data_IF_808890316116
#
_entry.id   IF_808890316116
#
_cell.length_a   1.000
_cell.length_b   1.000
_cell.length_c   1.000
_cell.angle_alpha   90.00
_cell.angle_beta   90.00
_cell.angle_gamma   90.00
#
_symmetry.space_group_name_H-M   'P 1'
#
loop_
_entity.id
_entity.type
_entity.pdbx_description
1 polymer ?
#
# COMPACT_ATOMS: atom_id res chain seq x y z
N UNK A 1 -24.17 14.11 -3.05
CA UNK A 1 -24.51 13.01 -3.19
C UNK A 1 -23.15 12.54 -3.06
N UNK A 2 -22.45 11.95 -1.79
CA UNK A 2 -21.28 11.23 -2.05
C UNK A 2 -21.10 9.80 -2.03
N UNK A 3 -20.64 9.93 -3.16
CA UNK A 3 -20.00 8.52 -3.86
C UNK A 3 -18.94 7.73 -2.96
N UNK A 4 -19.50 6.71 -2.17
CA UNK A 4 -19.02 5.85 -1.01
C UNK A 4 -18.11 5.05 -2.52
N UNK A 5 -16.81 5.72 -2.71
CA UNK A 5 -16.31 4.25 -3.08
C UNK A 5 -15.99 3.24 -2.94
N UNK A 6 -16.88 2.15 -3.49
CA UNK A 6 -17.04 0.71 -3.27
C UNK A 6 -15.57 0.31 -3.25
N UNK A 7 -15.18 0.01 -2.42
CA UNK A 7 -13.61 -0.79 -1.92
C UNK A 7 -14.10 -2.10 -2.89
N UNK A 8 -13.17 -2.28 -3.73
CA UNK A 8 -13.75 -3.50 -4.74
C UNK A 8 -12.95 -4.71 -3.70
N UNK A 9 -13.51 -5.51 -3.50
CA UNK A 9 -13.34 -6.98 -2.54
C UNK A 9 -12.08 -6.99 -2.63
N UNK A 10 -11.08 -7.55 -2.02
CA UNK A 10 -9.62 -8.19 -1.72
C UNK A 10 -9.62 -9.51 -2.53
N UNK A 11 -9.67 -9.84 -3.66
CA UNK A 11 -9.92 -10.91 -4.89
C UNK A 11 -8.48 -11.27 -5.25
N UNK A 12 -7.45 -10.95 -5.12
CA UNK A 12 -6.00 -10.68 -5.45
C UNK A 12 -5.41 -11.47 -4.48
N UNK A 13 -4.67 -12.39 -4.83
CA UNK A 13 -4.13 -13.95 -3.79
C UNK A 13 -3.08 -13.15 -3.61
N UNK A 14 -3.30 -12.21 -2.65
CA UNK A 14 -1.94 -11.14 -1.37
C UNK A 14 -2.46 -11.90 -0.17
N UNK A 15 -1.33 -12.95 0.35
CA UNK A 15 -1.43 -13.32 1.87
C UNK A 15 -1.30 -12.43 2.66
N UNK A 16 -2.28 -12.67 3.92
CA UNK A 16 -2.47 -11.59 5.27
C UNK A 16 -1.15 -11.06 5.69
N UNK A 17 0.01 -11.88 5.55
CA UNK A 17 1.25 -11.57 6.28
C UNK A 17 2.38 -10.39 5.54
N UNK A 18 1.87 -10.63 3.89
CA UNK A 18 2.45 -9.69 2.53
C UNK A 18 1.42 -8.53 3.14
N UNK A 19 0.33 -8.25 3.16
CA UNK A 19 0.02 -6.88 3.98
C UNK A 19 -0.03 -6.52 4.89
N UNK A 20 0.51 -6.96 5.93
CA UNK A 20 0.78 -7.35 7.29
C UNK A 20 2.26 -6.02 6.86
N UNK A 21 3.37 -6.56 5.90
CA UNK A 21 4.65 -6.57 6.20
C UNK A 21 4.67 -5.09 5.23
N UNK A 22 3.60 -4.98 4.35
CA UNK A 22 3.27 -3.52 3.65
C UNK A 22 2.86 -2.70 4.55
N UNK A 23 1.98 -2.66 5.80
CA UNK A 23 1.70 -1.90 6.36
C UNK A 23 2.67 -1.15 7.37
N UNK A 24 3.19 -2.39 7.79
CA UNK A 24 4.31 -1.95 9.11
C UNK A 24 5.75 -1.24 8.39
N UNK A 25 5.99 -1.78 7.33
CA UNK A 25 7.51 -1.49 6.42
C UNK A 25 6.83 -0.33 5.52
N UNK A 26 5.49 0.45 5.47
CA UNK A 26 5.27 1.34 4.49
C UNK A 26 6.47 3.04 4.17
N UNK A 27 6.94 2.73 5.21
CA UNK A 27 8.13 3.93 5.20
C UNK A 27 9.16 3.48 4.05
N UNK A 28 9.52 2.23 3.81
CA UNK A 28 10.70 1.19 3.14
C UNK A 28 10.48 2.32 1.54
N UNK A 29 11.54 2.53 0.60
CA UNK A 29 11.45 2.69 -0.62
C UNK A 29 10.99 1.27 -1.40
N UNK A 30 10.45 1.26 -3.10
CA UNK A 30 10.28 0.03 -3.24
C UNK A 30 10.60 -0.59 -3.36
N UNK A 31 11.92 -0.43 -3.84
CA UNK A 31 13.19 -1.07 -4.01
C UNK A 31 13.32 -1.98 -3.39
N UNK A 32 13.75 -1.69 -1.76
CA UNK A 32 13.53 -2.53 -0.67
C UNK A 32 12.68 -3.61 -0.72
N UNK A 33 10.74 -3.30 -0.62
CA UNK A 33 9.82 -3.99 -0.61
C UNK A 33 10.13 -4.98 -1.85
N UNK A 34 10.73 -4.94 -2.85
CA UNK A 34 10.91 -5.95 -3.91
C UNK A 34 11.87 -6.58 -3.88
N UNK A 35 12.94 -6.46 -2.80
CA UNK A 35 14.11 -7.22 -2.05
C UNK A 35 13.12 -8.38 -1.13
N UNK A 36 12.22 -8.43 -1.14
CA UNK A 36 11.37 -8.95 0.19
C UNK A 36 10.39 -10.06 -0.60
N UNK A 37 9.53 -8.73 -0.92
CA UNK A 37 8.13 -9.70 -1.72
C UNK A 37 8.99 -10.09 -2.59
N UNK A 38 7.98 -11.68 -3.17
CA UNK A 38 8.21 -11.69 -4.68
C UNK A 38 6.57 -11.61 -5.64
N UNK A 39 6.84 -10.42 -5.41
CA UNK A 39 5.85 -9.85 -6.65
C UNK A 39 6.90 -7.93 -7.58
N UNK A 40 6.33 -7.88 -8.49
CA UNK A 40 6.57 -6.73 -9.53
C UNK A 40 6.42 -5.02 -8.80
N UNK A 41 7.64 -4.61 -8.87
CA UNK A 41 6.97 -3.02 -8.47
C UNK A 41 5.67 -2.85 -8.59
N UNK A 42 4.73 -2.59 -9.55
CA UNK A 42 3.32 -2.56 -9.82
C UNK A 42 2.26 -3.31 -8.68
N UNK A 43 2.61 -4.44 -8.55
CA UNK A 43 1.84 -5.52 -8.07
C UNK A 43 2.15 -4.72 -6.55
N UNK A 44 3.06 -4.52 -5.74
CA UNK A 44 3.20 -3.89 -4.88
C UNK A 44 2.44 -2.42 -4.96
N UNK A 45 2.87 -1.28 -5.69
CA UNK A 45 2.17 -0.58 -5.81
C UNK A 45 0.57 -0.20 -5.90
N UNK A 46 0.31 -1.22 -6.77
CA UNK A 46 -1.05 -1.29 -6.61
C UNK A 46 -1.97 -1.87 -5.19
N UNK A 47 -1.16 -2.52 -4.68
CA UNK A 47 -1.16 -3.03 -3.26
C UNK A 47 -1.55 -1.95 -2.08
N UNK A 48 0.04 -1.18 -2.53
CA UNK A 48 -0.39 0.10 -1.28
C UNK A 48 -1.40 0.44 -1.83
N UNK A 49 -1.47 0.96 -2.94
CA UNK A 49 -3.05 1.95 -2.97
C UNK A 49 -4.25 1.15 -2.33
N UNK A 50 -4.40 -0.44 -2.73
CA UNK A 50 -5.64 -0.92 -1.83
C UNK A 50 -5.46 -0.83 -0.82
N UNK A 51 -4.44 -0.66 0.08
CA UNK A 51 -4.14 -0.19 1.31
C UNK A 51 -4.22 1.07 1.77
N UNK A 52 -3.99 1.99 0.94
CA UNK A 52 -4.30 3.05 1.75
C UNK A 52 -3.11 4.03 2.02
N UNK A 53 -1.87 3.00 1.80
CA UNK A 53 -0.98 3.62 2.21
C UNK A 53 -0.17 4.65 1.75
N UNK A 54 0.10 4.84 -0.12
CA UNK A 54 -0.14 5.83 -0.48
C UNK A 54 -1.21 7.13 -0.07
N UNK A 55 -2.13 6.44 0.39
CA UNK A 55 -2.75 8.50 0.47
C UNK A 55 -2.36 8.81 1.75
N UNK A 56 -2.16 7.72 2.93
CA UNK A 56 -1.48 8.24 3.79
C UNK A 56 -0.69 9.19 4.02
N UNK A 57 0.74 8.40 3.68
CA UNK A 57 2.01 9.15 3.27
C UNK A 57 1.59 10.69 2.53
N UNK A 58 1.01 10.93 1.50
CA UNK A 58 0.64 12.56 0.95
C UNK A 58 0.33 13.17 2.09
N UNK A 59 -0.42 12.55 2.59
CA UNK A 59 -1.64 13.61 3.75
C UNK A 59 -0.26 13.57 5.60
N UNK A 60 0.27 13.02 4.96
CA UNK A 60 1.21 13.20 6.17
C UNK A 60 2.27 14.13 5.79
N UNK A 61 2.85 13.75 4.43
CA UNK A 61 4.15 14.61 3.83
C UNK A 61 3.00 16.70 3.79
N UNK A 62 1.85 16.39 3.55
CA UNK A 62 1.30 18.09 3.77
C UNK A 62 1.06 18.36 5.31
N UNK A 63 1.63 17.69 6.32
CA UNK A 63 1.22 17.86 7.62
C UNK A 63 2.63 18.23 8.23
N UNK A 64 4.08 17.90 7.21
CA UNK A 64 5.31 17.95 7.59
C UNK A 64 5.53 17.31 9.17
N UNK A 65 5.08 15.79 8.68
CA UNK A 65 5.47 14.64 9.84
C UNK A 65 6.35 13.60 9.00
N UNK A 66 7.10 14.08 7.64
CA UNK A 66 8.07 13.51 7.01
C UNK A 66 9.51 13.71 7.18
#
# INVERSE_FOLDING_TARGET
MNYSRKRKPITSAWPVEHDCFLIENSHLQLEALQQTLPYSAQEIQDRQEILGLTRRRRQMKKLGQF
#
